data_IF_177881287841
#
_entry.id   IF_177881287841
#
_cell.length_a   1.000
_cell.length_b   1.000
_cell.length_c   1.000
_cell.angle_alpha   90.00
_cell.angle_beta   90.00
_cell.angle_gamma   90.00
#
_symmetry.space_group_name_H-M   'P 1'
#
loop_
_entity.id
_entity.type
_entity.pdbx_description
1 polymer ?
#
# COMPACT_ATOMS: atom_id res chain seq x y z
N UNK A 1 4.14 -23.67 35.25
CA UNK A 1 3.34 -22.31 34.40
C UNK A 1 2.55 -21.66 35.45
N UNK A 2 1.83 -22.51 36.39
CA UNK A 2 0.51 -21.43 37.03
C UNK A 2 1.08 -21.00 38.22
N UNK A 3 2.13 -21.30 38.65
CA UNK A 3 2.71 -20.46 40.36
C UNK A 3 3.05 -19.08 39.57
N UNK A 4 4.12 -19.09 38.43
CA UNK A 4 5.21 -18.16 37.90
C UNK A 4 3.75 -16.82 37.36
N UNK A 5 2.83 -17.35 36.52
CA UNK A 5 1.72 -16.34 36.33
C UNK A 5 1.31 -15.70 37.53
N UNK A 6 1.02 -17.02 38.87
CA UNK A 6 0.20 -15.59 39.93
C UNK A 6 1.56 -14.88 40.28
N UNK A 7 2.54 -14.99 40.34
CA UNK A 7 3.43 -14.45 40.94
C UNK A 7 3.97 -12.96 40.39
N UNK A 8 3.84 -12.98 38.67
CA UNK A 8 3.52 -11.67 37.69
C UNK A 8 2.59 -11.08 37.85
N UNK A 9 1.11 -11.83 38.55
CA UNK A 9 -0.21 -10.86 38.59
C UNK A 9 -0.20 -9.99 39.72
N UNK A 10 0.84 -10.48 40.71
CA UNK A 10 1.19 -10.03 42.07
C UNK A 10 1.76 -8.67 41.60
N UNK A 11 2.69 -9.09 41.01
CA UNK A 11 3.68 -7.93 40.77
C UNK A 11 3.21 -6.53 39.83
N UNK A 12 2.26 -6.92 38.90
CA UNK A 12 1.46 -6.22 37.96
C UNK A 12 0.25 -5.20 38.66
N UNK A 13 -0.38 -5.94 39.75
CA UNK A 13 -1.52 -4.81 40.59
C UNK A 13 -0.66 -3.64 41.49
N UNK A 14 0.48 -4.32 41.59
CA UNK A 14 1.14 -2.69 42.20
C UNK A 14 1.54 -1.57 41.38
N UNK A 15 1.73 -1.96 39.96
CA UNK A 15 1.95 -0.69 39.10
C UNK A 15 -0.11 -0.62 38.51
N UNK A 16 -0.58 -1.08 38.91
CA UNK A 16 -2.24 -1.27 38.72
C UNK A 16 -2.53 -1.81 37.08
N UNK A 17 -2.03 -2.11 36.92
CA UNK A 17 -1.61 -3.00 35.33
C UNK A 17 -2.70 -5.04 36.06
N UNK A 18 -3.10 -5.41 34.69
CA UNK A 18 -3.77 -6.86 34.91
C UNK A 18 -3.35 -7.17 33.48
N UNK A 19 -2.94 -8.72 33.55
CA UNK A 19 -2.71 -9.72 32.56
C UNK A 19 -4.27 -10.18 32.18
N UNK A 20 -5.26 -9.81 31.14
CA UNK A 20 -6.13 -10.43 30.74
C UNK A 20 -5.80 -11.37 29.77
N UNK A 21 -6.34 -12.88 30.40
CA UNK A 21 -6.29 -14.09 29.58
C UNK A 21 -7.46 -13.51 28.49
N UNK A 22 -7.35 -12.80 27.01
CA UNK A 22 -8.17 -12.87 26.47
C UNK A 22 -8.64 -14.56 26.10
N UNK A 23 -10.04 -15.22 26.40
CA UNK A 23 -10.30 -15.98 25.72
C UNK A 23 -10.60 -16.31 24.33
N UNK A 24 -9.75 -17.39 24.22
CA UNK A 24 -9.73 -17.63 22.36
C UNK A 24 -10.98 -17.62 22.40
N UNK A 25 -11.55 -16.17 21.26
CA UNK A 25 -12.83 -16.39 20.73
C UNK A 25 -12.07 -17.75 19.29
N UNK A 26 -13.40 -18.88 18.77
CA UNK A 26 -13.39 -19.71 18.57
C UNK A 26 -13.04 -19.27 16.66
N UNK A 27 -13.09 -17.96 16.98
CA UNK A 27 -13.50 -17.62 15.09
C UNK A 27 -11.91 -16.42 15.27
N UNK A 28 -11.25 -16.47 15.89
CA UNK A 28 -9.73 -15.37 15.85
C UNK A 28 -9.09 -16.67 14.97
N UNK A 29 -8.55 -16.06 13.81
CA UNK A 29 -7.12 -16.95 12.89
C UNK A 29 -6.07 -16.67 13.88
N UNK A 30 -4.95 -17.68 13.88
CA UNK A 30 -4.37 -17.43 15.09
C UNK A 30 -3.51 -16.58 14.51
N UNK A 31 -3.03 -15.28 14.10
CA UNK A 31 -1.75 -14.48 14.22
C UNK A 31 -0.76 -14.59 14.57
N UNK A 32 -0.75 -16.07 15.14
CA UNK A 32 1.15 -16.75 15.61
C UNK A 32 1.71 -17.49 14.44
N UNK A 33 1.12 -17.03 13.21
CA UNK A 33 1.75 -17.19 11.52
C UNK A 33 0.91 -15.96 10.88
N UNK A 34 2.03 -14.89 10.87
CA UNK A 34 1.11 -14.00 10.06
C UNK A 34 0.94 -14.43 8.83
N UNK A 35 -0.50 -14.14 8.67
CA UNK A 35 -0.80 -14.71 7.40
C UNK A 35 -0.15 -13.65 6.35
N UNK A 36 0.74 -14.19 5.52
CA UNK A 36 1.50 -13.76 4.37
C UNK A 36 0.16 -12.43 3.97
N UNK A 37 -0.21 -11.33 3.33
CA UNK A 37 -0.60 -10.02 2.76
C UNK A 37 -2.11 -11.04 2.02
N UNK A 38 -1.65 -11.61 0.69
CA UNK A 38 -2.07 -12.08 -0.20
C UNK A 38 -3.55 -13.03 1.03
N UNK A 39 -2.78 -14.10 1.29
CA UNK A 39 -4.06 -14.92 2.49
C UNK A 39 -4.92 -14.15 3.03
N UNK A 40 -4.71 -13.25 3.60
CA UNK A 40 -5.15 -12.00 4.17
C UNK A 40 -6.39 -11.44 3.71
N UNK A 41 -5.67 -10.75 2.29
CA UNK A 41 -6.28 -10.35 1.31
C UNK A 41 -7.83 -11.11 0.42
N UNK A 42 -6.80 -12.01 0.31
CA UNK A 42 -8.29 -13.87 -0.32
C UNK A 42 -8.97 -13.50 0.85
N UNK A 43 -9.24 -13.90 1.95
CA UNK A 43 -10.29 -13.54 2.82
C UNK A 43 -10.73 -12.71 2.91
N UNK A 44 -10.58 -11.93 2.61
CA UNK A 44 -11.48 -10.40 2.85
C UNK A 44 -12.60 -10.82 1.48
N UNK A 45 -11.86 -10.41 0.06
CA UNK A 45 -12.40 -10.82 -1.11
C UNK A 45 -12.73 -11.61 -2.09
N UNK A 46 -12.06 -12.65 -1.30
CA UNK A 46 -12.04 -13.96 -2.46
C UNK A 46 -11.20 -14.39 -3.61
N UNK A 47 -11.48 -15.07 -4.18
CA UNK A 47 -10.52 -14.97 -5.41
C UNK A 47 -10.84 -15.11 -6.93
N UNK A 48 -12.03 -14.99 -6.51
CA UNK A 48 -12.74 -15.31 -8.66
C UNK A 48 -13.16 -13.85 -8.94
N UNK A 49 -12.76 -13.76 -10.15
CA UNK A 49 -13.36 -12.30 -10.87
C UNK A 49 -13.44 -11.55 -10.33
N UNK A 50 -12.27 -10.95 -9.75
CA UNK A 50 -12.28 -9.84 -9.19
C UNK A 50 -11.29 -8.63 -10.18
N UNK A 51 -11.84 -7.68 -9.76
CA UNK A 51 -11.53 -5.67 -9.89
C UNK A 51 -10.28 -5.59 -9.41
N UNK A 52 -9.10 -5.57 -9.67
CA UNK A 52 -7.82 -5.11 -9.18
C UNK A 52 -7.02 -4.18 -9.31
N UNK A 53 -7.05 -2.92 -8.54
CA UNK A 53 -5.84 -1.82 -9.02
C UNK A 53 -4.93 -1.88 -8.49
N UNK A 54 -4.02 -1.71 -8.80
CA UNK A 54 -2.11 -1.49 -8.88
C UNK A 54 -1.61 0.21 -8.94
N UNK A 55 -1.62 1.06 -8.36
CA UNK A 55 -1.52 2.03 -8.19
C UNK A 55 0.11 2.29 -8.03
N UNK A 56 0.31 2.77 -9.08
CA UNK A 56 2.26 2.73 -8.90
C UNK A 56 2.89 1.07 -9.23
N UNK A 57 3.01 0.66 -10.21
CA UNK A 57 2.96 -0.90 -10.38
C UNK A 57 4.26 -1.04 -10.78
N UNK A 58 5.11 -0.10 -11.04
CA UNK A 58 6.69 0.03 -11.51
C UNK A 58 7.00 -0.62 -12.35
N UNK A 59 7.72 -1.82 -12.19
CA UNK A 59 8.27 -2.94 -13.27
C UNK A 59 7.49 -4.04 -13.38
N UNK A 60 6.02 -4.25 -12.32
CA UNK A 60 5.55 -5.26 -12.71
C UNK A 60 5.49 -6.69 -11.91
N UNK A 61 6.78 -6.16 -10.78
CA UNK A 61 6.48 -6.81 -9.60
C UNK A 61 5.13 -7.31 -9.04
N UNK A 62 4.30 -6.72 -8.13
CA UNK A 62 3.01 -6.91 -7.87
C UNK A 62 2.08 -7.32 -8.91
N UNK A 63 1.91 -7.05 -10.31
CA UNK A 63 1.44 -7.56 -11.47
C UNK A 63 1.36 -9.29 -11.75
N UNK A 64 2.40 -9.58 -11.47
CA UNK A 64 2.77 -11.06 -11.58
C UNK A 64 2.70 -11.40 -10.21
N UNK A 65 2.65 -11.07 -9.37
CA UNK A 65 1.92 -11.60 -8.11
C UNK A 65 0.02 -12.20 -8.36
N UNK A 66 0.11 -10.63 -8.22
CA UNK A 66 -1.54 -10.84 -8.25
C UNK A 66 -2.32 -11.48 -9.45
N UNK A 67 -2.09 -11.44 -10.32
CA UNK A 67 -2.20 -12.53 -12.36
C UNK A 67 -2.11 -14.11 -11.43
N UNK A 68 -0.77 -14.44 -10.36
CA UNK A 68 -0.68 -15.62 -10.05
C UNK A 68 -1.13 -16.23 -8.82
N UNK A 69 -1.74 -15.33 -7.96
CA UNK A 69 -2.71 -15.60 -6.49
C UNK A 69 -4.73 -15.07 -7.16
N UNK A 70 -4.78 -14.39 -8.13
CA UNK A 70 -5.81 -14.25 -8.84
C UNK A 70 -6.00 -14.13 -10.51
N UNK A 71 -6.16 -15.47 -10.79
CA UNK A 71 -5.72 -15.94 -12.13
C UNK A 71 -7.07 -15.56 -13.01
N UNK A 72 -8.01 -15.44 -12.57
CA UNK A 72 -9.36 -14.83 -13.60
C UNK A 72 -9.83 -13.60 -13.36
N UNK A 73 -9.02 -12.56 -12.56
CA UNK A 73 -9.24 -11.21 -11.95
C UNK A 73 -8.75 -10.38 -13.28
N UNK A 74 -9.63 -8.93 -13.14
CA UNK A 74 -8.97 -8.10 -13.95
C UNK A 74 -8.37 -7.24 -13.44
N UNK A 75 -6.75 -6.94 -13.84
CA UNK A 75 -6.03 -6.20 -13.30
C UNK A 75 -5.95 -5.24 -14.13
N UNK A 76 -5.83 -3.91 -13.15
CA UNK A 76 -5.39 -2.57 -13.94
C UNK A 76 -4.06 -1.68 -13.64
N UNK A 77 -3.48 -1.67 -13.65
CA UNK A 77 -1.77 -1.23 -13.26
C UNK A 77 -1.48 0.18 -13.87
N UNK A 78 -0.84 0.78 -13.12
CA UNK A 78 -0.61 2.44 -13.33
C UNK A 78 1.07 2.69 -12.75
N UNK A 79 1.52 2.94 -13.66
CA UNK A 79 2.87 4.00 -13.25
C UNK A 79 3.15 4.97 -14.71
N UNK A 80 3.36 5.88 -13.84
CA UNK A 80 3.42 7.26 -14.75
C UNK A 80 5.48 6.96 -14.79
N UNK A 81 6.02 6.62 -14.93
CA UNK A 81 7.62 6.86 -15.38
C UNK A 81 7.65 5.78 -16.35
N UNK A 82 8.16 6.33 -17.50
CA UNK A 82 8.24 5.68 -18.58
C UNK A 82 9.23 4.33 -18.79
N UNK A 83 9.75 4.67 -18.13
CA UNK A 83 11.22 3.27 -17.73
C UNK A 83 10.92 2.92 -17.42
N UNK A 84 10.41 2.45 -16.00
CA UNK A 84 9.29 1.27 -15.61
C UNK A 84 8.05 0.57 -16.11
N UNK A 85 6.97 1.82 -16.85
CA UNK A 85 6.11 1.56 -17.51
C UNK A 85 6.71 0.43 -18.59
N UNK A 86 7.68 0.87 -19.38
CA UNK A 86 8.16 -0.20 -20.81
C UNK A 86 8.23 -1.68 -20.17
N UNK A 87 8.69 -1.41 -19.16
CA UNK A 87 9.03 -3.13 -18.06
C UNK A 87 8.16 -3.62 -18.00
N UNK A 88 6.86 -2.99 -17.13
CA UNK A 88 5.69 -3.43 -16.73
C UNK A 88 4.77 -4.05 -17.91
N UNK A 89 4.80 -2.66 -19.51
CA UNK A 89 4.05 -3.41 -20.50
C UNK A 89 4.27 -4.85 -21.21
N UNK A 90 5.81 -5.13 -21.14
CA UNK A 90 6.37 -6.39 -21.39
C UNK A 90 6.00 -7.46 -20.78
N UNK A 91 5.73 -7.34 -19.72
CA UNK A 91 5.30 -8.68 -18.58
C UNK A 91 3.88 -8.55 -18.57
N UNK A 92 3.24 -7.12 -18.75
CA UNK A 92 1.30 -7.11 -19.19
C UNK A 92 1.29 -8.23 -20.47
N UNK A 93 1.96 -8.50 -21.48
CA UNK A 93 1.38 -9.03 -22.56
C UNK A 93 1.90 -10.56 -22.27
N UNK A 94 2.16 -11.43 -21.39
CA UNK A 94 2.09 -12.53 -20.86
C UNK A 94 0.80 -12.73 -20.00
N UNK A 95 0.57 -11.85 -19.20
CA UNK A 95 -0.63 -11.80 -18.35
C UNK A 95 -2.15 -11.69 -18.81
N UNK A 96 -2.97 -12.72 -19.03
CA UNK A 96 -4.22 -12.49 -19.74
C UNK A 96 -4.95 -11.63 -18.61
N UNK A 97 -5.87 -10.50 -19.32
CA UNK A 97 -6.62 -10.12 -18.33
C UNK A 97 -5.97 -8.71 -17.54
N UNK A 98 -4.76 -8.33 -18.15
CA UNK A 98 -4.20 -7.59 -17.44
C UNK A 98 -4.20 -5.97 -18.49
N UNK A 99 -4.65 -5.08 -18.03
CA UNK A 99 -4.23 -3.52 -18.62
C UNK A 99 -3.35 -2.47 -17.94
N UNK A 100 -2.38 -2.19 -18.58
CA UNK A 100 -1.43 -1.37 -18.05
C UNK A 100 -1.15 0.08 -18.76
N UNK A 101 -1.36 1.40 -17.52
CA UNK A 101 -1.41 2.54 -18.14
C UNK A 101 -0.09 3.39 -17.93
N UNK A 102 0.42 4.30 -18.72
CA UNK A 102 1.49 5.06 -18.40
C UNK A 102 0.97 6.67 -18.01
N UNK A 103 0.34 6.83 -16.74
CA UNK A 103 0.24 7.83 -16.21
C UNK A 103 0.20 7.32 -14.89
N UNK A 104 0.10 8.06 -13.73
CA UNK A 104 0.37 8.36 -12.27
C UNK A 104 -1.52 8.26 -12.02
N UNK A 105 -2.17 8.06 -10.58
CA UNK A 105 -3.05 8.16 -10.01
C UNK A 105 -2.74 9.15 -8.87
N UNK A 106 -4.07 10.46 -9.06
CA UNK A 106 -3.32 11.33 -8.01
C UNK A 106 -5.13 11.98 -8.04
N UNK A 107 -4.84 13.17 -6.95
CA UNK A 107 -6.00 14.65 -6.81
C UNK A 107 -6.09 15.14 -8.03
N UNK A 108 -5.40 15.22 -9.09
CA UNK A 108 -6.30 16.16 -10.02
C UNK A 108 -5.73 15.44 -11.65
N UNK A 109 -6.42 16.10 -13.00
CA UNK A 109 -5.81 15.44 -14.27
C UNK A 109 -5.52 16.78 -14.55
N UNK A 110 -3.91 15.87 -15.17
CA UNK A 110 -2.69 16.48 -15.75
C UNK A 110 -1.54 16.41 -15.84
N UNK A 111 -0.37 17.54 -15.41
CA UNK A 111 1.28 16.84 -15.86
C UNK A 111 1.47 17.59 -14.40
N UNK A 112 2.15 16.52 -13.80
CA UNK A 112 2.95 16.92 -12.60
C UNK A 112 4.57 16.15 -12.76
N UNK A 113 5.49 17.32 -12.08
CA UNK A 113 6.91 16.74 -12.10
C UNK A 113 7.02 15.27 -10.92
N UNK A 114 7.21 14.52 -11.57
CA UNK A 114 7.53 12.91 -11.06
C UNK A 114 9.33 12.90 -10.38
N UNK A 115 9.88 13.16 -9.47
CA UNK A 115 10.89 13.17 -9.16
C UNK A 115 11.92 11.65 -8.78
N UNK A 116 13.14 11.47 -9.67
CA UNK A 116 13.74 9.98 -9.71
C UNK A 116 14.71 9.78 -9.13
N UNK A 117 14.98 9.21 -7.76
CA UNK A 117 16.31 8.84 -7.42
C UNK A 117 17.16 7.88 -7.39
N UNK A 118 17.90 7.49 -7.43
CA UNK A 118 18.74 6.50 -7.63
C UNK A 118 20.04 6.30 -5.96
N UNK A 119 19.79 5.17 -6.08
CA UNK A 119 20.61 4.55 -4.78
C UNK A 119 22.31 4.92 -5.43
N UNK A 120 23.11 5.67 -4.61
CA UNK A 120 24.61 6.06 -5.50
C UNK A 120 25.46 4.46 -4.42
N UNK A 121 25.10 4.14 -3.71
CA UNK A 121 26.06 3.07 -3.30
C UNK A 121 25.56 1.28 -3.82
N UNK A 122 24.37 1.38 -4.83
CA UNK A 122 24.00 0.28 -5.41
C UNK A 122 22.84 0.57 -6.53
N UNK A 123 23.43 1.72 -7.41
CA UNK A 123 22.81 1.37 -9.09
C UNK A 123 21.99 0.62 -9.25
N UNK A 124 22.38 -0.41 -9.68
CA UNK A 124 21.33 -1.47 -9.87
C UNK A 124 19.78 -1.80 -8.92
N UNK A 125 19.66 -1.33 -8.12
CA UNK A 125 18.63 -1.48 -6.88
C UNK A 125 17.48 -0.53 -8.15
N UNK A 126 16.59 -0.75 -8.48
CA UNK A 126 15.00 -0.02 -8.82
C UNK A 126 15.16 1.67 -8.17
N UNK A 127 15.44 2.70 -9.24
CA UNK A 127 15.12 4.04 -8.52
C UNK A 127 13.49 3.94 -8.25
N UNK A 128 13.69 4.72 -6.77
CA UNK A 128 12.57 5.71 -6.10
C UNK A 128 11.78 6.67 -6.58
N UNK A 129 10.61 6.42 -7.48
CA UNK A 129 10.00 7.78 -8.41
C UNK A 129 9.06 8.65 -7.79
N UNK A 130 8.97 9.59 -6.83
CA UNK A 130 7.85 10.13 -6.25
C UNK A 130 7.30 11.60 -6.58
N UNK A 131 6.47 12.07 -6.57
CA UNK A 131 5.81 13.38 -6.61
C UNK A 131 6.05 14.07 -5.81
N UNK A 132 6.56 13.50 -4.45
CA UNK A 132 7.27 14.48 -3.30
C UNK A 132 8.93 14.46 -3.24
N UNK A 133 9.54 15.13 -2.66
CA UNK A 133 10.72 15.53 -2.59
C UNK A 133 11.14 14.22 -1.31
N UNK A 134 12.19 14.12 -1.54
CA UNK A 134 13.26 13.24 -0.36
C UNK A 134 13.34 14.26 0.24
N UNK A 135 13.65 14.09 1.93
CA UNK A 135 13.37 15.44 3.19
C UNK A 135 15.14 15.05 3.13
N UNK A 136 15.75 16.46 3.13
CA UNK A 136 17.46 16.18 2.89
C UNK A 136 17.66 15.93 4.37
N UNK A 137 18.65 14.86 5.40
CA UNK A 137 19.52 14.70 6.20
C UNK A 137 18.36 13.45 6.76
N UNK A 138 16.98 12.78 6.10
CA UNK A 138 16.62 11.91 6.83
C UNK A 138 16.90 10.52 6.38
N UNK A 139 17.06 9.49 6.68
CA UNK A 139 17.57 7.79 6.59
C UNK A 139 17.76 7.12 5.10
N UNK A 140 17.55 7.93 3.89
CA UNK A 140 18.35 7.54 2.52
C UNK A 140 19.40 8.21 2.22
N UNK A 141 20.46 8.39 2.93
CA UNK A 141 21.64 8.77 2.59
C UNK A 141 22.52 8.36 1.46
N UNK A 142 22.39 7.54 0.83
CA UNK A 142 23.17 6.83 -0.31
C UNK A 142 21.72 6.93 -1.50
N UNK A 143 20.82 8.00 -1.53
CA UNK A 143 19.94 8.41 -2.36
C UNK A 143 20.22 9.93 -2.69
N UNK A 144 20.35 9.97 -4.43
CA UNK A 144 20.57 10.99 -4.91
C UNK A 144 19.49 11.37 -6.04
N UNK A 145 18.63 12.49 -6.45
CA UNK A 145 18.43 12.74 -7.57
C UNK A 145 19.00 12.73 -8.65
N UNK A 146 18.02 11.63 -9.80
CA UNK A 146 18.47 11.52 -11.20
C UNK A 146 17.99 12.41 -11.85
N UNK A 147 16.88 12.64 -11.69
CA UNK A 147 16.21 13.67 -13.10
C UNK A 147 14.40 14.15 -12.48
N UNK A 148 14.21 14.82 -12.77
CA UNK A 148 13.10 15.44 -12.56
C UNK A 148 11.90 15.16 -14.48
N UNK A 149 11.02 14.42 -14.30
CA UNK A 149 10.51 13.98 -15.64
C UNK A 149 8.91 14.43 -15.06
N UNK A 150 8.32 15.04 -16.32
CA UNK A 150 7.16 15.61 -16.26
C UNK A 150 6.51 13.92 -16.54
N UNK A 151 5.07 13.94 -16.11
CA UNK A 151 4.74 12.71 -16.43
C UNK A 151 3.07 13.09 -15.64
N UNK A 152 2.28 12.34 -16.86
CA UNK A 152 0.35 12.92 -16.76
C UNK A 152 0.39 11.53 -15.60
N UNK A 153 -1.28 12.33 -15.06
CA UNK A 153 -1.63 11.84 -14.06
C UNK A 153 -3.26 12.12 -14.11
N UNK A 154 -4.22 11.16 -13.16
CA UNK A 154 -5.59 11.37 -13.69
C UNK A 154 -5.77 11.16 -11.70
N UNK A 155 -7.19 11.28 -11.99
CA UNK A 155 -8.17 10.87 -10.57
C UNK A 155 -8.78 9.60 -11.11
N UNK A 156 -8.65 8.72 -9.92
CA UNK A 156 -9.65 7.57 -10.02
C UNK A 156 -10.72 7.69 -9.89
N UNK A 157 -11.69 8.45 -9.42
CA UNK A 157 -13.06 8.74 -9.48
C UNK A 157 -12.98 9.23 -11.19
N UNK A 158 -12.71 9.84 -11.91
CA UNK A 158 -12.41 10.10 -13.80
C UNK A 158 -12.22 8.68 -14.61
N UNK A 159 -11.27 8.00 -13.87
CA UNK A 159 -10.70 6.98 -14.76
C UNK A 159 -11.70 5.96 -14.43
N UNK A 160 -12.27 5.71 -13.41
CA UNK A 160 -13.31 4.83 -13.46
C UNK A 160 -14.72 4.78 -14.45
N UNK A 161 -15.23 6.13 -14.18
CA UNK A 161 -16.31 6.61 -15.03
C UNK A 161 -15.87 6.87 -16.55
N UNK A 162 -15.07 6.93 -17.18
CA UNK A 162 -14.67 6.95 -18.19
C UNK A 162 -14.45 5.80 -18.92
N UNK A 163 -14.48 4.53 -17.54
CA UNK A 163 -14.26 3.09 -18.67
C UNK A 163 -15.51 2.47 -18.08
N UNK A 164 -16.48 2.82 -17.16
CA UNK A 164 -17.29 1.65 -16.93
C UNK A 164 -17.56 0.92 -15.80
N UNK A 165 -16.59 1.24 -14.94
CA UNK A 165 -15.98 0.03 -13.90
C UNK A 165 -17.11 0.44 -12.95
N UNK A 166 -17.66 -0.39 -12.15
CA UNK A 166 -18.74 -0.15 -11.20
C UNK A 166 -18.08 -0.18 -9.68
N UNK A 167 -16.95 -1.09 -9.50
CA UNK A 167 -16.19 -1.22 -8.02
C UNK A 167 -15.04 -2.17 -8.60
N UNK A 168 -14.36 -1.79 -7.34
CA UNK A 168 -13.44 -2.38 -7.04
C UNK A 168 -12.86 -3.31 -5.93
N UNK A 169 -12.68 -4.54 -6.32
CA UNK A 169 -12.42 -5.51 -5.16
C UNK A 169 -11.22 -5.25 -4.11
N UNK A 170 -9.97 -4.90 -4.71
CA UNK A 170 -8.78 -4.73 -4.31
C UNK A 170 -8.22 -3.64 -4.98
N UNK A 171 -7.85 -2.65 -4.08
CA UNK A 171 -7.66 -1.80 -4.52
C UNK A 171 -5.67 -1.27 -3.47
N UNK A 172 -4.71 -1.40 -4.63
CA UNK A 172 -3.11 -1.56 -4.18
C UNK A 172 -2.74 0.04 -4.34
N UNK A 173 -2.25 0.82 -3.47
CA UNK A 173 -1.58 1.66 -3.29
C UNK A 173 -0.24 2.01 -2.93
N UNK A 174 0.70 2.13 -3.44
CA UNK A 174 2.38 2.47 -3.21
C UNK A 174 3.16 3.47 -4.40
N UNK A 175 3.01 4.78 -3.63
CA UNK A 175 3.29 5.39 -4.98
C UNK A 175 4.38 6.68 -4.28
N UNK A 176 5.23 6.11 -2.87
CA UNK A 176 6.32 6.16 -2.56
C UNK A 176 6.20 7.79 -2.37
N UNK A 177 5.43 7.61 -0.62
CA UNK A 177 5.16 9.07 0.00
C UNK A 177 3.70 9.86 -0.52
N UNK A 178 3.03 9.79 -1.57
CA UNK A 178 1.84 10.13 -2.49
C UNK A 178 0.42 9.84 -2.26
N UNK A 179 0.35 8.73 -1.25
CA UNK A 179 -0.37 8.09 -1.19
C UNK A 179 -1.58 8.74 -0.82
N UNK A 180 -1.93 10.07 -0.02
CA UNK A 180 -2.79 10.73 0.40
C UNK A 180 -3.36 11.00 -0.93
N UNK A 181 -2.47 11.64 -2.00
CA UNK A 181 -3.30 12.17 -2.98
C UNK A 181 -3.99 11.21 -3.79
N UNK A 182 -3.74 9.81 -4.19
CA UNK A 182 -4.36 8.70 -4.47
C UNK A 182 -5.72 8.67 -3.84
N UNK A 183 -5.78 8.72 -2.29
CA UNK A 183 -7.27 8.65 -1.52
C UNK A 183 -8.07 9.97 -2.10
N UNK A 184 -7.29 11.22 -2.06
CA UNK A 184 -7.99 12.23 -2.38
C UNK A 184 -8.75 12.01 -4.09
N UNK A 185 -7.95 11.61 -4.85
CA UNK A 185 -8.83 11.74 -6.26
C UNK A 185 -9.45 10.22 -6.31
N UNK A 186 -9.72 9.71 -5.10
CA UNK A 186 -10.63 8.39 -5.18
C UNK A 186 -12.18 8.94 -4.75
N UNK A 187 -12.63 10.20 -4.20
CA UNK A 187 -13.19 10.50 -2.38
C UNK A 187 -14.56 10.02 -3.01
N UNK A 188 -15.20 10.39 -4.77
CA UNK A 188 -16.33 9.39 -4.69
C UNK A 188 -16.62 7.95 -4.77
N UNK A 189 -15.46 7.23 -4.94
CA UNK A 189 -15.48 5.67 -4.74
C UNK A 189 -15.34 5.29 -3.41
N UNK A 190 -14.46 6.21 -2.54
CA UNK A 190 -14.39 6.13 -1.13
C UNK A 190 -16.02 6.37 -0.22
N UNK A 191 -16.87 7.16 -0.76
CA UNK A 191 -18.07 7.71 0.06
C UNK A 191 -18.94 7.03 -0.87
N UNK A 192 -19.09 6.25 -1.82
CA UNK A 192 -20.14 5.57 -2.65
C UNK A 192 -19.84 4.05 -2.03
N UNK A 193 -18.37 3.91 -1.32
CA UNK A 193 -18.38 2.18 -1.20
C UNK A 193 -17.97 1.36 -1.97
N UNK A 194 -17.34 1.68 -3.19
CA UNK A 194 -17.02 1.05 -4.19
C UNK A 194 -15.87 0.25 -4.22
N UNK A 195 -15.01 0.35 -3.38
CA UNK A 195 -13.87 0.10 -2.82
C UNK A 195 -13.34 -1.08 -2.16
N UNK A 196 -13.77 -2.51 -1.97
CA UNK A 196 -13.88 -3.47 -0.95
C UNK A 196 -12.62 -3.65 -0.04
N UNK A 197 -11.62 -3.75 -0.74
CA UNK A 197 -10.25 -3.90 0.06
C UNK A 197 -9.15 -3.06 -0.54
N UNK A 198 -8.39 -2.45 0.40
CA UNK A 198 -7.36 -1.44 -0.09
C UNK A 198 -6.14 -2.45 0.70
N UNK A 199 -5.25 -2.15 0.11
CA UNK A 199 -3.52 -2.84 0.14
C UNK A 199 -2.66 -1.75 0.25
N UNK A 200 -2.01 -0.79 0.96
CA UNK A 200 -1.31 0.68 0.82
C UNK A 200 -0.28 0.57 1.81
N UNK A 201 0.74 0.49 1.50
CA UNK A 201 2.06 0.96 1.44
C UNK A 201 2.29 2.50 2.40
N UNK A 202 2.61 2.33 3.40
CA UNK A 202 2.61 3.53 4.33
C UNK A 202 4.23 3.70 4.96
N UNK A 203 5.00 5.17 4.84
CA UNK A 203 6.10 4.85 5.14
C UNK A 203 5.77 5.82 6.53
N UNK A 204 6.32 4.95 7.71
CA UNK A 204 6.54 5.14 8.96
C UNK A 204 7.95 6.41 9.02
N UNK A 205 8.71 6.37 8.53
CA UNK A 205 9.91 7.35 8.68
C UNK A 205 9.44 8.57 7.70
N UNK A 206 10.00 9.57 8.12
CA UNK A 206 9.84 11.01 7.39
C UNK A 206 10.84 10.76 6.40
N UNK A 207 10.88 10.14 5.20
CA UNK A 207 11.38 10.31 4.06
C UNK A 207 10.88 11.66 2.65
N UNK A 208 9.67 11.81 3.06
CA UNK A 208 9.12 12.97 2.33
C UNK A 208 9.15 13.85 2.75
N UNK A 209 9.01 15.14 1.85
CA UNK A 209 8.59 16.61 2.10
C UNK A 209 6.99 16.36 2.24
N UNK A 210 6.35 16.61 3.12
CA UNK A 210 5.24 16.88 3.24
C UNK A 210 4.17 15.27 3.12
N UNK A 211 4.89 14.29 3.53
CA UNK A 211 4.17 12.96 3.75
C UNK A 211 3.02 12.91 4.59
N UNK A 212 2.27 12.34 4.99
CA UNK A 212 1.25 12.19 5.56
C UNK A 212 1.50 11.20 6.62
N UNK A 213 1.54 10.87 8.15
CA UNK A 213 1.46 10.07 8.94
C UNK A 213 0.90 8.75 8.88
N UNK A 214 1.32 7.68 9.56
CA UNK A 214 0.03 6.60 9.97
C UNK A 214 -1.51 6.90 10.62
N UNK A 215 -0.97 8.03 11.25
CA UNK A 215 -2.66 8.46 11.81
C UNK A 215 -3.50 9.29 10.77
N UNK A 216 -2.86 9.80 10.18
CA UNK A 216 -3.96 10.22 8.93
C UNK A 216 -4.56 9.02 8.11
N UNK A 217 -4.08 8.04 7.62
CA UNK A 217 -4.79 7.21 6.58
C UNK A 217 -5.91 6.41 7.74
N UNK A 218 -5.53 6.15 9.37
CA UNK A 218 -5.97 5.57 10.03
C UNK A 218 -7.69 6.59 9.77
N UNK A 219 -7.24 8.14 10.44
CA UNK A 219 -8.48 8.64 10.49
C UNK A 219 -9.05 8.61 9.28
N UNK A 220 -8.77 9.22 8.09
CA UNK A 220 -9.39 9.40 6.68
C UNK A 220 -9.70 7.71 6.74
N UNK A 221 -9.73 6.51 6.43
CA UNK A 221 -10.03 5.06 6.24
C UNK A 221 -11.48 5.51 7.26
N UNK A 222 -11.10 5.49 8.40
CA UNK A 222 -12.20 5.55 9.30
C UNK A 222 -13.31 6.72 9.15
N UNK A 223 -13.19 7.20 8.26
CA UNK A 223 -14.13 8.37 8.19
C UNK A 223 -14.82 7.96 7.03
N UNK A 224 -14.44 6.74 6.24
CA UNK A 224 -15.09 6.50 5.19
C UNK A 224 -16.22 5.09 5.53
N UNK A 225 -15.66 4.36 7.05
CA UNK A 225 -15.94 3.44 7.78
C UNK A 225 -15.39 2.47 7.36
N UNK A 226 -14.39 2.06 6.94
CA UNK A 226 -13.23 1.14 6.43
C UNK A 226 -12.73 1.11 7.91
N UNK A 227 -12.14 -0.50 8.02
CA UNK A 227 -11.65 -0.77 9.18
C UNK A 227 -10.08 -1.48 9.03
N UNK A 228 -9.04 -1.13 9.79
CA UNK A 228 -7.67 -1.39 9.92
C UNK A 228 -7.83 -3.10 10.03
N UNK A 229 -7.73 -3.83 9.33
CA UNK A 229 -7.48 -5.56 9.75
C UNK A 229 -6.39 -6.21 9.56
N UNK A 230 -5.62 -5.39 9.09
CA UNK A 230 -4.33 -5.96 8.92
C UNK A 230 -2.85 -5.05 8.72
N UNK A 231 -2.13 -4.93 9.89
CA UNK A 231 -0.07 -5.08 9.77
C UNK A 231 0.78 -6.07 8.65
N UNK A 232 1.22 -5.76 7.73
CA UNK A 232 2.10 -7.02 6.91
C UNK A 232 3.20 -5.90 6.48
N UNK A 233 4.54 -6.79 6.10
CA UNK A 233 5.59 -6.63 5.47
C UNK A 233 6.39 -4.98 6.26
N UNK A 234 6.20 -5.78 7.63
CA UNK A 234 7.13 -4.89 8.33
C UNK A 234 7.92 -4.33 8.02
N UNK A 235 9.15 -3.26 7.64
CA UNK A 235 10.21 -3.05 7.61
C UNK A 235 11.14 -2.38 8.38
N UNK A 236 12.21 -2.87 9.19
CA UNK A 236 13.06 -1.93 10.45
C UNK A 236 14.15 -1.24 9.68
N UNK A 237 14.62 -0.74 10.44
CA UNK A 237 16.46 -0.32 10.32
C UNK A 237 16.89 -0.96 11.54
N UNK A 238 18.59 -0.82 11.58
CA UNK A 238 18.88 -2.05 12.31
C UNK A 238 19.14 -1.31 14.12
N UNK A 239 18.33 -0.23 14.41
CA UNK A 239 17.99 0.15 15.32
C UNK A 239 16.56 -0.19 15.54
N UNK A 240 16.30 -1.31 15.16
CA UNK A 240 14.62 -1.88 14.93
C UNK A 240 13.57 -0.56 15.14
N UNK A 241 13.96 0.50 14.70
CA UNK A 241 12.73 1.58 14.09
C UNK A 241 12.20 1.52 12.48
N UNK A 242 10.80 1.36 12.84
CA UNK A 242 9.74 0.97 11.56
C UNK A 242 10.17 2.19 10.82
N UNK A 243 10.15 1.71 9.40
CA UNK A 243 10.81 2.56 8.75
C UNK A 243 9.50 2.20 7.36
N UNK A 244 8.84 1.42 7.01
CA UNK A 244 7.42 0.97 6.14
C UNK A 244 6.97 0.37 6.54
N UNK A 245 5.74 0.20 6.22
CA UNK A 245 4.65 -0.74 6.32
C UNK A 245 3.40 -1.06 5.51
N UNK A 246 2.91 -2.26 5.22
CA UNK A 246 1.96 -2.30 4.34
C UNK A 246 0.79 -2.55 5.21
N UNK A 247 -0.63 -1.64 5.07
CA UNK A 247 -1.86 -1.76 5.73
C UNK A 247 -2.90 -2.54 5.07
N UNK A 248 -3.87 -3.16 5.96
CA UNK A 248 -4.84 -3.83 4.76
C UNK A 248 -6.36 -2.83 5.43
N UNK A 249 -7.21 -2.18 4.60
CA UNK A 249 -8.30 -2.12 5.47
C UNK A 249 -9.32 -2.82 4.88
N UNK A 250 -10.78 -2.63 5.17
CA UNK A 250 -11.59 -3.35 4.59
C UNK A 250 -13.01 -2.76 5.42
N UNK A 251 -13.92 -2.75 4.24
CA UNK A 251 -15.59 -1.91 4.85
C UNK A 251 -15.89 -2.86 5.84
#
# INVERSE_FOLDING_TARGET
>A
MKFLRKTFNNILKIFGLKIIQLKRHKNLINLNENPDDITLIKSIIGEKDLTIFDIGAHKGETLENFARYFNKSKIYSFEPFEDSFKILSKKALEIPNSKVFNFGISNFNGTKILNSYIDSHNPNISAINSTLKIQKGNFIPSYSMSQEVECDFMKLDTFINDNDIDSIDLLKIDVQGSEYSVIEGAEDLFMSKKIKCIFIEIAIAEYYENQKDFNYYISTFKSYEYKLIGLCNLITDKNKNTLYLDAIFSL
#
